data_IF_629584667744
#
_entry.id   IF_629584667744
#
_cell.length_a   1.000
_cell.length_b   1.000
_cell.length_c   1.000
_cell.angle_alpha   90.00
_cell.angle_beta   90.00
_cell.angle_gamma   90.00
#
_symmetry.space_group_name_H-M   'P 1'
#
loop_
_entity.id
_entity.type
_entity.pdbx_description
1 polymer ?
#
# COMPACT_ATOMS: atom_id res chain seq x y z
N UNK A 1 -3.32 -4.93 21.14
CA UNK A 1 -2.32 -5.24 20.45
C UNK A 1 -2.24 -6.08 18.95
N UNK A 2 -2.16 -5.07 18.09
CA UNK A 2 -2.39 -5.66 16.36
C UNK A 2 -1.20 -6.84 16.34
N UNK A 3 -2.36 -8.29 15.16
CA UNK A 3 -1.33 -9.08 15.21
C UNK A 3 -0.31 -8.11 14.08
N UNK A 4 -0.16 -7.03 13.55
CA UNK A 4 1.20 -6.19 12.84
C UNK A 4 2.38 -5.77 14.03
N UNK A 5 2.36 -5.73 15.09
CA UNK A 5 2.99 -5.63 16.53
C UNK A 5 3.85 -6.83 16.96
N UNK A 6 3.11 -8.35 16.36
CA UNK A 6 3.62 -9.13 16.83
C UNK A 6 4.35 -9.50 15.36
N UNK A 7 4.07 -9.17 14.26
CA UNK A 7 5.12 -9.53 13.19
C UNK A 7 5.99 -8.08 12.72
N UNK A 8 5.78 -7.35 13.40
CA UNK A 8 6.86 -6.22 13.27
C UNK A 8 8.17 -6.44 13.63
N UNK A 9 8.16 -7.83 14.60
CA UNK A 9 10.02 -8.21 14.59
C UNK A 9 10.04 -9.27 13.64
N UNK A 10 9.16 -9.74 13.34
CA UNK A 10 9.47 -10.57 11.73
C UNK A 10 10.01 -9.89 10.56
N UNK A 11 8.74 -8.69 10.37
CA UNK A 11 8.80 -8.14 8.86
C UNK A 11 10.04 -6.88 9.18
N UNK A 12 10.44 -6.27 10.25
CA UNK A 12 11.54 -5.47 10.54
C UNK A 12 12.76 -6.22 10.50
N UNK A 13 12.96 -7.50 10.49
CA UNK A 13 14.19 -8.73 9.80
C UNK A 13 13.96 -9.13 8.61
N UNK A 14 12.62 -8.89 8.05
CA UNK A 14 12.53 -9.44 6.19
C UNK A 14 12.99 -8.24 5.40
N UNK A 15 14.63 -8.85 5.41
CA UNK A 15 15.39 -8.39 4.45
C UNK A 15 14.27 -8.75 3.27
N UNK A 16 13.64 -8.36 2.50
CA UNK A 16 12.88 -8.62 1.23
C UNK A 16 14.12 -8.46 0.33
N UNK A 17 14.38 -9.69 -0.23
CA UNK A 17 15.32 -9.76 -1.25
C UNK A 17 14.18 -9.51 -2.54
N UNK A 18 14.32 -7.90 -2.96
CA UNK A 18 13.30 -7.50 -3.97
C UNK A 18 15.08 -6.51 -4.67
N UNK A 19 15.08 -7.47 -5.59
CA UNK A 19 15.92 -6.71 -7.00
C UNK A 19 16.98 -6.03 -7.16
N UNK A 20 17.80 -5.94 -6.05
CA UNK A 20 19.42 -5.53 -6.11
C UNK A 20 20.33 -5.85 -5.72
N UNK A 21 20.43 -6.59 -4.50
CA UNK A 21 21.63 -7.35 -3.91
C UNK A 21 21.55 -8.51 -4.01
N UNK A 22 22.40 -9.51 -4.98
CA UNK A 22 22.89 -10.65 -5.04
C UNK A 22 22.09 -12.22 -5.30
N UNK A 23 21.79 -12.09 -6.40
CA UNK A 23 22.99 -13.31 -7.29
C UNK A 23 22.58 -13.46 -8.84
N UNK A 24 23.86 -13.30 -9.54
CA UNK A 24 23.91 -13.53 -10.61
C UNK A 24 23.35 -14.54 -11.50
N UNK A 25 22.83 -14.30 -12.61
CA UNK A 25 22.61 -15.26 -13.82
C UNK A 25 21.44 -15.03 -14.67
N UNK A 26 21.59 -14.39 -15.63
CA UNK A 26 20.58 -14.25 -16.63
C UNK A 26 20.14 -16.07 -17.35
N UNK A 27 18.58 -16.19 -17.52
CA UNK A 27 18.62 -16.70 -18.61
C UNK A 27 16.71 -16.60 -18.45
N UNK A 28 15.93 -16.56 -19.42
CA UNK A 28 14.65 -17.44 -19.47
C UNK A 28 13.37 -16.60 -19.75
N UNK A 29 12.95 -16.22 -20.73
CA UNK A 29 11.48 -16.07 -21.27
C UNK A 29 10.60 -16.85 -21.09
N UNK A 30 9.67 -17.64 -20.17
CA UNK A 30 8.39 -18.49 -20.93
C UNK A 30 6.78 -17.56 -20.62
N UNK A 31 5.93 -17.46 -21.27
CA UNK A 31 4.84 -17.49 -21.51
C UNK A 31 3.82 -18.27 -20.89
N UNK A 32 2.89 -17.45 -20.71
CA UNK A 32 1.47 -18.42 -21.28
C UNK A 32 0.41 -18.79 -20.08
N UNK A 33 -0.87 -17.63 -19.71
CA UNK A 33 -2.20 -17.94 -19.69
C UNK A 33 -2.59 -16.95 -19.43
N UNK A 34 -3.79 -16.37 -20.42
CA UNK A 34 -5.01 -15.32 -20.32
C UNK A 34 -6.01 -15.60 -19.41
N UNK A 35 -6.77 -15.14 -18.31
CA UNK A 35 -7.51 -15.75 -17.80
C UNK A 35 -8.86 -15.66 -18.08
N UNK A 36 -9.63 -16.57 -18.83
CA UNK A 36 -10.62 -17.00 -19.37
C UNK A 36 -12.24 -16.54 -18.73
N UNK A 37 -12.34 -15.85 -17.57
CA UNK A 37 -13.22 -15.47 -17.12
C UNK A 37 -13.91 -14.42 -17.64
N UNK A 38 -15.11 -14.23 -18.43
CA UNK A 38 -15.75 -12.27 -18.27
C UNK A 38 -15.31 -11.54 -17.36
N UNK A 39 -14.45 -11.03 -16.77
CA UNK A 39 -14.53 -9.45 -16.08
C UNK A 39 -15.44 -8.80 -16.91
N UNK A 40 -16.69 -9.26 -15.77
CA UNK A 40 -18.65 -8.17 -15.92
C UNK A 40 -17.63 -7.07 -15.80
N UNK A 41 -17.30 -6.04 -16.96
CA UNK A 41 -17.44 -4.83 -16.70
C UNK A 41 -18.83 -4.16 -16.01
N UNK A 42 -18.62 -3.91 -14.70
CA UNK A 42 -18.96 -2.70 -13.93
C UNK A 42 -18.41 -2.16 -14.90
N UNK A 43 -19.52 -1.33 -15.39
CA UNK A 43 -18.95 -0.20 -15.94
C UNK A 43 -19.28 0.99 -14.25
N UNK A 44 -18.03 0.73 -13.30
CA UNK A 44 -17.56 1.58 -12.69
C UNK A 44 -17.37 3.03 -13.34
N UNK A 45 -18.10 4.20 -13.34
CA UNK A 45 -18.04 5.39 -13.03
C UNK A 45 -16.41 5.37 -13.04
N UNK A 46 -15.95 6.66 -13.75
CA UNK A 46 -14.26 6.40 -13.83
C UNK A 46 -13.63 6.85 -12.61
N UNK A 47 -13.12 6.40 -11.30
CA UNK A 47 -12.97 6.42 -10.25
C UNK A 47 -11.55 7.29 -11.00
N UNK A 48 -11.32 8.84 -10.00
CA UNK A 48 -10.09 9.72 -10.16
C UNK A 48 -9.30 8.62 -9.61
N UNK A 49 -8.24 8.50 -10.74
CA UNK A 49 -7.05 7.70 -10.22
C UNK A 49 -6.58 8.85 -9.39
N UNK A 50 -6.63 7.48 -8.35
CA UNK A 50 -5.21 8.17 -7.32
C UNK A 50 -4.15 7.33 -7.02
N UNK A 51 -2.96 7.86 -6.57
CA UNK A 51 -1.81 7.09 -6.31
C UNK A 51 -1.38 7.82 -4.60
N UNK A 52 -0.07 7.11 -3.86
CA UNK A 52 1.30 7.33 -3.29
C UNK A 52 2.35 7.72 -3.94
N UNK A 53 3.09 8.08 -3.70
CA UNK A 53 4.63 9.16 -4.22
C UNK A 53 5.79 8.99 -2.94
N UNK A 54 6.51 8.87 -3.08
CA UNK A 54 7.31 9.55 -2.65
C UNK A 54 7.99 8.83 -1.03
N UNK A 55 7.54 7.55 -1.35
CA UNK A 55 8.05 6.53 -0.13
C UNK A 55 8.20 5.20 -1.15
N UNK A 56 9.26 4.32 -0.67
CA UNK A 56 9.34 2.82 -1.02
C UNK A 56 8.10 2.09 -0.33
N UNK A 57 7.29 2.11 -0.30
CA UNK A 57 5.94 1.37 0.40
C UNK A 57 5.04 2.14 -0.61
N UNK A 58 4.35 0.80 -1.99
CA UNK A 58 2.98 1.76 -2.53
C UNK A 58 1.97 1.93 -1.98
N UNK A 59 2.19 1.59 -0.50
CA UNK A 59 0.88 2.12 0.72
C UNK A 59 0.78 3.12 1.50
N UNK A 60 2.37 3.80 1.06
CA UNK A 60 2.80 5.27 1.96
C UNK A 60 3.21 6.03 0.65
N UNK A 61 2.64 7.52 1.16
CA UNK A 61 3.82 8.67 0.42
C UNK A 61 2.29 9.74 0.95
N UNK A 62 2.78 10.69 0.03
CA UNK A 62 2.16 11.83 -0.34
C UNK A 62 0.90 11.44 -1.35
N UNK A 63 -0.44 12.04 -1.61
CA UNK A 63 -1.48 11.73 -1.65
C UNK A 63 -1.35 12.42 -3.36
N UNK A 64 -1.72 11.66 -4.41
CA UNK A 64 -1.99 12.49 -5.81
C UNK A 64 -3.04 12.10 -6.21
N UNK A 65 -3.88 12.76 -6.78
CA UNK A 65 -5.05 12.36 -7.80
C UNK A 65 -4.53 12.87 -9.41
N UNK A 66 -5.29 12.41 -10.18
CA UNK A 66 -4.95 12.64 -11.92
C UNK A 66 -5.91 13.39 -12.22
N UNK A 67 -5.49 14.53 -12.24
CA UNK A 67 -6.60 15.84 -13.10
C UNK A 67 -6.24 16.21 -14.30
N UNK A 68 -6.89 16.77 -15.29
CA UNK A 68 -6.51 16.79 -16.73
C UNK A 68 -5.64 15.97 -17.21
N UNK A 69 -4.99 14.65 -16.99
CA UNK A 69 -3.91 14.39 -17.30
C UNK A 69 -2.82 14.33 -16.72
N UNK A 70 -3.17 15.23 -15.61
CA UNK A 70 -1.46 15.67 -14.78
C UNK A 70 -2.46 14.72 -13.27
N UNK A 71 -0.85 14.55 -12.69
CA UNK A 71 -0.66 13.68 -11.17
C UNK A 71 -0.57 15.66 -10.46
N UNK A 72 -1.72 15.60 -9.44
CA UNK A 72 -1.90 17.01 -8.91
C UNK A 72 -1.57 16.52 -6.76
N UNK A 73 -0.89 16.87 -5.93
CA UNK A 73 -0.78 17.15 -5.06
C UNK A 73 -2.42 17.54 -4.10
N UNK A 74 -2.64 17.22 -3.65
CA UNK A 74 -4.05 17.40 -2.90
C UNK A 74 -3.31 18.20 -1.41
N UNK A 75 -4.69 18.72 -1.09
CA UNK A 75 -4.18 19.38 0.31
C UNK A 75 -5.05 18.68 1.41
N UNK A 76 -3.54 19.16 2.35
CA UNK A 76 -3.95 17.89 3.84
C UNK A 76 -4.47 19.01 4.86
N UNK A 77 -5.52 19.74 4.31
CA UNK A 77 -6.49 20.50 4.89
C UNK A 77 -7.69 19.95 5.08
N UNK A 78 -8.58 19.50 5.81
CA UNK A 78 -9.31 18.88 5.63
C UNK A 78 -9.03 17.11 5.52
N UNK A 79 -7.60 17.19 5.58
CA UNK A 79 -7.18 15.29 5.31
C UNK A 79 -7.14 14.56 6.47
N UNK A 80 -8.15 13.94 6.31
CA UNK A 80 -8.32 13.16 8.35
C UNK A 80 -8.52 11.59 8.30
N UNK A 81 -8.33 10.97 9.29
CA UNK A 81 -8.65 9.44 9.17
C UNK A 81 -9.75 8.77 8.16
N UNK A 82 -10.82 9.41 8.18
CA UNK A 82 -11.64 8.83 7.44
C UNK A 82 -11.90 9.09 6.08
N UNK A 83 -11.27 10.02 5.06
CA UNK A 83 -11.10 10.26 4.09
C UNK A 83 -9.16 9.10 3.94
N UNK A 84 -8.17 9.24 4.18
CA UNK A 84 -7.47 8.49 4.63
C UNK A 84 -7.80 6.56 4.17
N UNK A 85 -9.29 6.28 5.20
CA UNK A 85 -10.06 4.73 4.98
C UNK A 85 -10.52 4.88 3.27
N UNK A 86 -11.01 5.76 3.21
CA UNK A 86 -11.54 5.65 1.76
C UNK A 86 -10.35 5.34 0.69
N UNK A 87 -9.32 6.34 0.69
CA UNK A 87 -8.21 6.07 -0.23
C UNK A 87 -7.37 4.68 -0.12
N UNK A 88 -6.99 4.56 1.27
CA UNK A 88 -6.64 3.15 1.50
C UNK A 88 -7.01 2.05 1.10
N UNK A 89 -8.29 1.78 0.67
CA UNK A 89 -9.45 0.80 0.45
C UNK A 89 -9.46 0.79 -1.23
N UNK A 90 -9.59 2.46 -1.62
CA UNK A 90 -9.22 2.38 -3.05
C UNK A 90 -7.87 1.66 -3.90
N UNK A 91 -6.86 1.73 -3.11
CA UNK A 91 -5.83 1.74 -3.66
C UNK A 91 -5.20 -0.24 -3.65
N UNK A 92 -6.26 -0.48 -2.55
CA UNK A 92 -6.05 -1.98 -2.20
C UNK A 92 -5.16 -2.51 -0.72
N UNK A 93 -4.72 -1.03 0.09
CA UNK A 93 -3.88 -0.81 1.23
C UNK A 93 -4.23 -1.03 2.33
N UNK A 94 -5.59 -2.15 1.91
CA UNK A 94 -6.11 -2.14 3.57
C UNK A 94 -6.63 -0.87 4.45
N UNK A 95 -6.30 -0.85 6.03
CA UNK A 95 -7.03 0.12 6.77
C UNK A 95 -5.84 1.03 6.43
N UNK A 96 -6.47 2.51 6.80
CA UNK A 96 -5.15 3.72 7.43
C UNK A 96 -4.53 3.50 8.72
N UNK A 97 -3.31 3.47 8.62
CA UNK A 97 -2.59 2.95 10.27
C UNK A 97 -2.06 4.37 10.91
N UNK A 98 -1.53 5.79 10.17
CA UNK A 98 -1.70 6.93 10.58
C UNK A 98 -1.98 8.02 9.33
N UNK A 99 -2.28 9.79 8.97
CA UNK A 99 -2.50 10.28 8.47
C UNK A 99 -1.10 11.26 9.12
N UNK A 100 -0.04 11.37 8.52
CA UNK A 100 1.17 12.10 8.82
C UNK A 100 1.09 13.21 9.20
N UNK A 101 1.38 14.43 9.35
CA UNK A 101 1.18 15.97 9.78
C UNK A 101 1.76 16.41 8.61
N UNK A 102 0.86 17.16 7.71
CA UNK A 102 1.75 18.54 6.76
C UNK A 102 3.20 18.75 7.59
N UNK A 103 3.79 19.56 6.50
CA UNK A 103 4.67 19.86 6.28
C UNK A 103 6.57 19.53 6.56
N UNK A 104 5.94 17.52 6.54
CA UNK A 104 7.14 16.68 6.54
C UNK A 104 8.22 17.11 5.26
N UNK A 105 9.02 17.67 5.27
CA UNK A 105 10.19 17.75 4.04
C UNK A 105 10.57 16.54 2.99
N UNK A 106 10.32 14.92 3.43
CA UNK A 106 10.22 14.03 2.72
C UNK A 106 8.63 14.14 2.03
N UNK A 107 7.67 14.68 2.09
CA UNK A 107 6.05 14.73 1.28
C UNK A 107 6.32 16.01 0.78
N UNK A 108 6.82 16.88 1.15
CA UNK A 108 6.85 18.14 0.29
C UNK A 108 7.30 18.84 -1.16
N UNK A 109 7.71 17.60 -1.36
CA UNK A 109 8.59 17.68 -3.15
C UNK A 109 7.46 17.13 -3.84
N UNK A 110 6.82 18.35 -4.47
CA UNK A 110 5.95 18.16 -5.44
C UNK A 110 5.26 19.74 -5.56
N UNK A 111 4.25 19.86 -6.76
CA UNK A 111 3.95 20.81 -7.47
C UNK A 111 2.67 21.03 -7.07
N UNK A 112 1.84 21.62 -6.32
CA UNK A 112 0.51 21.73 -5.52
C UNK A 112 -0.19 22.17 -6.88
N UNK A 113 -0.90 21.15 -7.55
CA UNK A 113 -1.48 21.80 -8.87
C UNK A 113 -2.86 21.17 -8.70
N UNK A 114 -4.17 21.60 -8.56
CA UNK A 114 -5.33 21.04 -8.04
C UNK A 114 -5.78 21.42 -6.55
N UNK A 115 -5.19 22.50 -5.98
CA UNK A 115 -6.11 22.97 -4.75
C UNK A 115 -7.41 22.07 -4.81
N UNK A 116 -7.26 20.72 -4.00
CA UNK A 116 -8.76 20.77 -3.55
C UNK A 116 -8.83 19.49 -2.00
N UNK A 117 -9.56 20.39 -1.12
CA UNK A 117 -9.75 20.16 0.12
C UNK A 117 -10.74 18.27 -0.09
N UNK A 118 -10.46 17.49 0.54
CA UNK A 118 -11.08 16.15 0.00
C UNK A 118 -11.99 16.16 1.56
N UNK A 119 -12.73 15.86 1.57
CA UNK A 119 -13.76 15.68 2.97
C UNK A 119 -14.86 14.42 2.65
N UNK A 120 -14.30 13.66 3.76
CA UNK A 120 -14.80 12.27 3.21
C UNK A 120 -15.89 11.85 4.88
N UNK A 121 -17.03 11.26 4.71
CA UNK A 121 -17.56 10.64 5.79
C UNK A 121 -17.01 9.32 5.75
N UNK A 122 -15.86 8.46 5.21
CA UNK A 122 -15.46 7.28 5.45
C UNK A 122 -16.13 6.10 4.72
N UNK A 123 -17.37 6.18 4.36
CA UNK A 123 -18.02 4.99 3.19
C UNK A 123 -18.22 5.23 1.53
N UNK A 124 -17.47 6.51 1.84
CA UNK A 124 -17.42 6.72 -0.03
C UNK A 124 -16.32 5.52 -0.55
N UNK A 125 -17.26 5.18 -1.75
CA UNK A 125 -16.06 4.47 -2.76
C UNK A 125 -14.94 4.67 -3.06
N UNK A 126 -14.37 5.68 -3.69
CA UNK A 126 -13.40 6.55 -3.64
C UNK A 126 -13.50 7.87 -3.43
N UNK A 127 -12.26 8.65 -3.75
CA UNK A 127 -12.20 9.97 -3.46
C UNK A 127 -13.44 10.78 -4.26
N UNK A 128 -13.32 10.64 -5.40
CA UNK A 128 -14.31 11.71 -6.13
C UNK A 128 -16.10 11.25 -5.21
N UNK A 129 -16.31 10.86 -4.74
CA UNK A 129 -17.73 10.69 -3.98
C UNK A 129 -17.37 11.05 -2.70
N UNK A 130 -16.18 11.87 -2.23
CA UNK A 130 -15.82 12.54 -1.13
C UNK A 130 -16.37 14.23 -1.65
N UNK A 131 -16.48 15.08 -0.59
CA UNK A 131 -17.14 16.26 -0.30
C UNK A 131 -15.70 17.28 -1.44
N UNK A 132 -15.46 17.55 -2.41
CA UNK A 132 -14.85 18.42 -3.01
C UNK A 132 -14.76 19.94 -2.87
N UNK A 133 -13.94 20.42 -2.07
CA UNK A 133 -13.95 21.93 -1.94
C UNK A 133 -12.44 22.54 -2.87
N UNK A 134 -12.85 23.71 -3.37
CA UNK A 134 -11.61 24.43 -4.02
C UNK A 134 -11.14 25.05 -2.79
N UNK A 135 -9.93 24.64 -2.97
CA UNK A 135 -8.35 24.98 -1.97
C UNK A 135 -8.19 26.52 -2.36
N UNK A 136 -7.98 27.50 -1.33
CA UNK A 136 -7.16 28.39 -2.10
C UNK A 136 -6.10 28.70 -1.74
N UNK A 137 -4.72 29.34 -2.15
CA UNK A 137 -3.40 29.35 -1.80
C UNK A 137 -3.24 29.94 -0.61
N UNK A 138 -3.96 30.56 0.22
CA UNK A 138 -4.03 31.03 1.11
C UNK A 138 -4.55 29.53 2.70
N UNK A 139 -5.58 28.71 2.28
CA UNK A 139 -5.37 27.48 2.90
C UNK A 139 -4.61 26.84 2.80
N UNK A 140 -3.94 26.92 1.84
CA UNK A 140 -3.44 25.39 1.20
C UNK A 140 -1.85 26.51 0.75
N UNK A 141 -0.81 26.34 1.63
CA UNK A 141 0.49 26.96 0.68
C UNK A 141 1.09 25.31 0.53
N UNK A 142 2.24 25.30 -0.38
CA UNK A 142 2.61 24.52 -1.54
C UNK A 142 3.16 23.23 -0.52
N UNK A 143 3.51 23.60 0.53
CA UNK A 143 3.66 22.46 1.66
C UNK A 143 2.97 21.50 3.08
N UNK A 144 1.54 22.12 2.00
CA UNK A 144 1.06 22.01 3.04
C UNK A 144 0.05 20.48 2.34
N UNK A 145 0.43 19.51 1.83
CA UNK A 145 0.49 17.69 1.29
C UNK A 145 -0.29 16.78 2.27
N UNK A 146 -1.13 16.61 1.89
CA UNK A 146 -1.91 15.56 2.01
C UNK A 146 -0.64 14.21 1.98
N UNK A 147 -0.85 13.42 2.74
CA UNK A 147 -0.18 12.14 3.25
C UNK A 147 -0.72 10.75 3.92
N UNK A 148 -0.56 10.03 3.67
CA UNK A 148 -1.04 9.14 4.53
C UNK A 148 0.10 7.27 4.58
N UNK A 149 -0.27 6.73 5.57
CA UNK A 149 0.22 5.53 5.54
C UNK A 149 -0.97 4.32 6.26
N UNK A 150 -0.75 3.75 5.18
CA UNK A 150 -1.95 2.43 4.90
C UNK A 150 -1.24 1.18 5.70
N UNK A 151 -2.17 0.37 6.30
CA UNK A 151 -1.84 -1.04 6.92
C UNK A 151 -1.50 -1.69 5.88
N UNK A 152 0.09 -1.38 5.07
CA UNK A 152 0.03 -2.62 4.22
C UNK A 152 -0.19 -4.34 4.68
N UNK A 153 -0.98 -4.51 3.52
CA UNK A 153 -1.92 -5.62 3.88
C UNK A 153 -0.59 -6.72 2.84
N UNK A 154 -0.10 -7.85 3.92
CA UNK A 154 0.93 -9.05 3.46
C UNK A 154 -0.09 -10.38 3.39
N UNK A 155 0.01 -10.70 2.69
CA UNK A 155 -0.66 -12.62 2.53
C UNK A 155 0.91 -13.21 3.08
N UNK A 156 0.79 -14.75 3.19
CA UNK A 156 1.61 -15.58 3.71
C UNK A 156 1.19 -16.84 3.22
N UNK A 157 2.64 -17.40 2.37
CA UNK A 157 2.40 -18.70 1.90
C UNK A 157 3.75 -19.65 2.24
N UNK A 158 3.33 -20.81 1.95
CA UNK A 158 4.52 -21.62 1.98
C UNK A 158 4.54 -22.40 0.81
N UNK A 159 5.41 -22.30 -0.33
CA UNK A 159 5.30 -22.64 -1.53
C UNK A 159 6.73 -23.78 -1.63
N UNK A 160 6.43 -24.69 -2.56
CA UNK A 160 7.25 -25.43 -2.77
C UNK A 160 7.64 -26.75 -1.77
N UNK A 161 6.51 -27.23 -1.06
CA UNK A 161 6.53 -27.83 -0.05
C UNK A 161 6.26 -29.27 -0.11
N UNK A 162 6.35 -30.69 0.93
CA UNK A 162 5.52 -31.40 0.43
C UNK A 162 3.94 -31.58 1.27
N UNK A 163 3.86 -30.73 1.91
CA UNK A 163 2.69 -30.55 2.52
C UNK A 163 1.75 -29.30 2.92
N UNK A 164 0.88 -28.88 3.24
CA UNK A 164 0.31 -27.63 3.41
C UNK A 164 0.77 -26.37 4.18
N UNK A 165 1.66 -27.23 5.68
CA UNK A 165 2.16 -26.96 6.18
C UNK A 165 3.63 -27.04 6.40
N UNK A 166 4.47 -26.85 4.90
CA UNK A 166 5.79 -26.99 5.01
C UNK A 166 6.12 -26.37 3.76
N UNK A 167 7.13 -25.55 3.61
CA UNK A 167 7.41 -25.09 2.21
C UNK A 167 8.39 -23.80 2.14
N UNK A 168 9.03 -23.38 1.53
CA UNK A 168 9.82 -22.04 1.31
C UNK A 168 8.36 -20.95 1.98
N UNK A 169 9.21 -19.98 2.82
CA UNK A 169 8.26 -18.82 3.48
C UNK A 169 8.18 -17.98 2.08
N UNK A 170 6.96 -17.37 1.92
CA UNK A 170 6.82 -16.14 0.42
C UNK A 170 5.55 -15.29 1.27
N UNK A 171 6.38 -14.05 0.99
CA UNK A 171 5.56 -12.70 1.91
C UNK A 171 4.56 -12.26 0.48
N UNK A 172 3.24 -12.10 0.13
CA UNK A 172 3.08 -11.25 -0.85
C UNK A 172 3.04 -9.56 -0.04
N UNK A 173 3.30 -8.47 -1.30
CA UNK A 173 3.23 -7.15 -0.71
C UNK A 173 3.07 -6.53 -1.66
N UNK A 174 1.88 -5.61 -1.80
CA UNK A 174 1.63 -4.75 -3.01
C UNK A 174 0.98 -5.87 -4.63
N UNK A 175 0.37 -7.00 -3.81
CA UNK A 175 0.32 -8.03 -4.93
C UNK A 175 1.62 -8.35 -5.68
N UNK A 176 2.63 -8.41 -5.19
CA UNK A 176 4.28 -9.31 -5.82
C UNK A 176 4.32 -9.83 -4.32
N UNK A 177 4.89 -11.13 -4.72
CA UNK A 177 5.35 -12.61 -4.00
C UNK A 177 7.24 -12.11 -3.86
N UNK A 178 7.20 -11.87 -2.81
CA UNK A 178 8.91 -12.79 -2.41
C UNK A 178 9.33 -13.42 -1.60
N UNK A 179 10.54 -13.69 -1.41
CA UNK A 179 10.91 -15.00 -0.12
C UNK A 179 11.54 -13.96 0.81
N UNK A 180 11.81 -14.80 1.80
CA UNK A 180 12.29 -14.47 3.40
C UNK A 180 13.63 -14.70 3.59
N UNK A 181 14.61 -14.03 3.56
CA UNK A 181 16.01 -14.10 4.26
C UNK A 181 15.95 -14.97 5.31
N UNK A 182 16.70 -16.45 5.76
CA UNK A 182 17.12 -17.60 6.94
C UNK A 182 17.76 -16.59 7.94
N UNK A 183 18.68 -15.55 7.92
CA UNK A 183 19.35 -15.01 8.84
C UNK A 183 18.29 -13.96 9.80
N UNK A 184 18.50 -14.81 10.96
CA UNK A 184 17.92 -14.59 12.48
C UNK A 184 16.63 -15.29 12.73
N UNK A 185 16.19 -16.16 12.30
CA UNK A 185 15.31 -16.88 12.08
C UNK A 185 14.72 -17.71 13.64
N UNK A 186 14.05 -17.24 14.52
CA UNK A 186 13.99 -17.89 15.53
C UNK A 186 12.42 -19.15 15.31
N UNK A 187 12.50 -20.65 16.59
CA UNK A 187 11.20 -21.17 16.69
C UNK A 187 10.11 -19.92 17.04
N UNK A 188 10.27 -19.23 18.11
CA UNK A 188 9.36 -18.06 17.88
C UNK A 188 8.74 -17.67 16.42
N UNK A 189 9.29 -16.90 15.69
CA UNK A 189 9.05 -16.65 14.92
C UNK A 189 8.53 -17.38 13.75
N UNK A 190 8.89 -18.55 13.92
CA UNK A 190 8.28 -19.68 13.21
C UNK A 190 6.88 -20.14 13.41
N UNK A 191 6.48 -19.85 15.01
CA UNK A 191 5.09 -20.55 15.97
C UNK A 191 4.07 -19.49 15.15
N UNK A 192 4.61 -18.07 14.94
CA UNK A 192 3.93 -16.60 14.40
C UNK A 192 3.60 -17.06 13.39
N UNK A 193 4.27 -17.72 11.96
CA UNK A 193 4.28 -18.28 11.03
C UNK A 193 3.00 -19.22 10.74
N UNK A 194 3.17 -19.85 11.29
CA UNK A 194 2.55 -21.34 11.36
C UNK A 194 0.95 -20.95 11.86
N UNK A 195 0.88 -20.45 13.18
CA UNK A 195 -0.25 -20.01 13.39
C UNK A 195 -1.19 -18.95 12.38
N UNK A 196 -0.02 -18.24 11.65
CA UNK A 196 -1.04 -16.79 10.79
C UNK A 196 -1.71 -17.67 9.13
N UNK A 197 -0.69 -18.99 9.45
CA UNK A 197 -0.88 -19.69 8.19
C UNK A 197 -2.35 -21.10 8.47
N UNK A 198 -2.82 -21.05 10.21
CA UNK A 198 -3.55 -21.88 10.67
C UNK A 198 -2.94 -23.35 10.58
N UNK A 199 -1.40 -23.63 10.82
CA UNK A 199 -0.53 -24.54 10.76
C UNK A 199 -0.30 -25.17 11.89
N UNK A 200 -1.06 -24.17 13.23
CA UNK A 200 -0.56 -25.18 14.60
C UNK A 200 0.88 -24.39 15.01
N UNK A 201 1.02 -24.56 16.05
CA UNK A 201 2.55 -23.70 16.72
C UNK A 201 4.05 -24.94 16.50
#
# INVERSE_FOLDING_TARGET
MTVLSRLGAVLNKLVLCWADWCCAGQAGAALGRPCSSPCFTLLLSPAVPARLSGSNSPCQGRVELLQDGTWASICAVGWDLAAAHVLCRQLGCGRPRAVPVPCSPSIAEGNVVGLRQVLCAGQELDLEHCKLQPGDAASCPSNHVAAVNCEEPFRLRLADGPRRCAGRLEVQRAGHWGTVCDDGWSRANMAVVCQELGCGE
#
